data_IF_772094659650
#
_entry.id   IF_772094659650
#
_cell.length_a   1.000
_cell.length_b   1.000
_cell.length_c   1.000
_cell.angle_alpha   90.00
_cell.angle_beta   90.00
_cell.angle_gamma   90.00
#
_symmetry.space_group_name_H-M   'P 1'
#
loop_
_entity.id
_entity.type
_entity.pdbx_description
1 polymer ?
#
# COMPACT_ATOMS: atom_id res chain seq x y z
N UNK A 1 11.11 27.95 -24.84
CA UNK A 1 11.53 27.11 -23.05
C UNK A 1 11.73 25.83 -23.48
N UNK A 2 12.79 26.11 -22.88
CA UNK A 2 13.62 24.47 -22.92
C UNK A 2 12.52 23.55 -21.59
N UNK A 3 11.85 21.87 -21.70
CA UNK A 3 11.27 21.43 -21.37
C UNK A 3 12.05 20.13 -20.50
N UNK A 4 11.98 19.96 -19.42
CA UNK A 4 12.53 19.24 -18.46
C UNK A 4 12.06 17.91 -17.65
N UNK A 5 12.59 16.32 -17.67
CA UNK A 5 11.57 15.74 -17.76
C UNK A 5 12.48 15.16 -16.14
N UNK A 6 12.03 14.80 -15.05
CA UNK A 6 12.51 14.77 -13.88
C UNK A 6 11.91 12.35 -14.32
N UNK A 7 13.18 11.35 -14.49
CA UNK A 7 13.18 10.06 -14.13
C UNK A 7 13.12 9.67 -12.75
N UNK A 8 12.51 8.60 -13.03
CA UNK A 8 12.34 8.03 -11.64
C UNK A 8 13.87 7.12 -11.50
N UNK A 9 14.52 6.75 -10.01
CA UNK A 9 15.66 6.24 -10.03
C UNK A 9 15.49 4.60 -10.61
N UNK A 10 14.76 4.10 -10.97
CA UNK A 10 15.10 2.75 -11.15
C UNK A 10 14.62 2.89 -13.17
N UNK A 11 13.89 3.68 -13.50
CA UNK A 11 13.83 4.14 -14.54
C UNK A 11 14.99 4.63 -15.49
N UNK A 12 15.89 5.17 -15.11
CA UNK A 12 17.21 5.61 -15.77
C UNK A 12 18.10 4.53 -15.77
N UNK A 13 17.89 3.04 -14.74
CA UNK A 13 18.71 2.30 -14.97
C UNK A 13 18.17 1.42 -15.98
N UNK A 14 17.02 1.41 -16.50
CA UNK A 14 16.19 0.51 -17.22
C UNK A 14 16.45 1.33 -19.09
N UNK A 15 16.66 2.50 -18.73
CA UNK A 15 16.66 3.44 -20.12
C UNK A 15 18.24 2.98 -20.28
N UNK A 16 19.35 2.26 -20.01
CA UNK A 16 20.62 2.63 -19.87
C UNK A 16 21.20 4.23 -19.98
N UNK A 17 20.63 4.86 -19.58
CA UNK A 17 21.15 6.46 -19.61
C UNK A 17 21.47 7.07 -18.37
N UNK A 18 22.41 7.72 -18.06
CA UNK A 18 23.20 8.85 -17.07
C UNK A 18 21.98 9.65 -16.01
N UNK A 19 22.08 9.80 -14.91
CA UNK A 19 21.31 11.23 -14.06
C UNK A 19 21.25 12.37 -15.33
N UNK A 20 23.07 12.88 -16.29
CA UNK A 20 22.74 13.73 -16.92
C UNK A 20 23.17 13.05 -18.21
N UNK A 21 21.67 12.85 -18.86
CA UNK A 21 21.77 13.06 -20.54
C UNK A 21 22.05 14.01 -21.26
N UNK A 22 22.94 14.09 -22.26
CA UNK A 22 23.52 14.92 -23.06
C UNK A 22 22.67 15.36 -24.00
N UNK A 23 21.92 13.98 -24.52
CA UNK A 23 21.25 13.91 -25.95
C UNK A 23 19.79 14.47 -24.80
N UNK A 24 18.82 15.05 -25.35
CA UNK A 24 17.16 14.90 -25.02
C UNK A 24 16.53 13.53 -25.19
N UNK A 25 16.05 13.40 -23.88
CA UNK A 25 14.97 11.80 -24.39
C UNK A 25 14.22 11.99 -25.09
N UNK A 26 14.17 10.84 -26.08
CA UNK A 26 12.82 10.74 -26.83
C UNK A 26 11.50 10.55 -26.07
N UNK A 27 10.19 10.72 -26.07
CA UNK A 27 9.09 10.59 -25.55
C UNK A 27 8.46 10.56 -26.39
N UNK A 28 7.45 9.28 -26.47
CA UNK A 28 6.40 9.11 -27.70
C UNK A 28 5.35 8.99 -27.02
N UNK A 29 4.04 9.44 -27.44
CA UNK A 29 2.68 9.27 -27.46
C UNK A 29 1.63 8.82 -28.64
N UNK A 30 1.17 7.95 -28.38
CA UNK A 30 0.10 7.74 -29.59
C UNK A 30 -0.84 8.85 -29.87
N UNK A 31 -1.14 9.42 -31.20
CA UNK A 31 -1.89 10.28 -31.51
C UNK A 31 -3.47 9.62 -31.75
N UNK A 32 -4.60 11.01 -31.08
CA UNK A 32 -5.25 10.88 -30.93
C UNK A 32 -5.87 10.20 -32.18
N UNK A 33 -7.32 9.10 -32.90
CA UNK A 33 -7.90 9.03 -33.84
C UNK A 33 -7.49 8.89 -34.59
N UNK A 34 -5.56 8.50 -34.82
CA UNK A 34 -4.98 7.93 -35.67
C UNK A 34 -4.74 6.46 -35.61
N UNK A 35 -5.32 5.84 -36.68
CA UNK A 35 -4.58 3.94 -37.24
C UNK A 35 -2.85 4.42 -37.12
N UNK A 36 -2.65 3.36 -36.58
CA UNK A 36 -1.40 2.93 -36.89
C UNK A 36 -1.25 2.03 -38.06
N UNK A 37 -0.33 2.69 -39.49
CA UNK A 37 0.14 2.52 -40.97
C UNK A 37 1.14 1.75 -40.18
N UNK A 38 1.07 0.36 -41.17
CA UNK A 38 2.26 -0.56 -41.03
C UNK A 38 3.52 -0.03 -41.98
N UNK A 39 3.21 0.79 -42.81
CA UNK A 39 4.53 1.24 -43.61
C UNK A 39 4.97 2.46 -42.64
N UNK A 40 4.18 2.83 -42.29
CA UNK A 40 5.00 4.37 -40.98
C UNK A 40 4.56 4.17 -40.02
N UNK A 41 4.59 3.44 -39.08
CA UNK A 41 4.38 3.56 -37.83
C UNK A 41 4.74 4.61 -36.99
N UNK A 42 5.86 5.19 -37.08
CA UNK A 42 6.09 6.77 -36.42
C UNK A 42 4.96 7.79 -37.01
N UNK A 43 4.25 7.76 -37.47
CA UNK A 43 3.37 8.48 -37.97
C UNK A 43 2.07 8.76 -37.22
N UNK A 44 1.63 7.99 -36.65
CA UNK A 44 0.52 7.55 -35.61
C UNK A 44 1.12 8.12 -34.07
N UNK A 45 2.01 8.74 -33.97
CA UNK A 45 2.79 9.10 -32.59
C UNK A 45 3.11 10.48 -32.83
N UNK A 46 3.30 10.98 -31.42
CA UNK A 46 3.42 12.28 -31.31
C UNK A 46 5.23 12.26 -30.52
N UNK A 47 5.97 12.93 -30.45
CA UNK A 47 7.57 13.31 -30.07
C UNK A 47 7.65 14.82 -29.93
N UNK A 48 8.19 14.28 -28.30
CA UNK A 48 8.67 15.81 -27.42
C UNK A 48 10.01 15.04 -27.08
N UNK A 49 10.97 16.15 -26.56
CA UNK A 49 12.36 15.94 -26.23
C UNK A 49 12.46 16.56 -24.85
N UNK A 50 12.39 16.05 -23.62
CA UNK A 50 12.29 16.31 -22.73
C UNK A 50 14.53 16.59 -22.53
N UNK A 51 14.47 17.94 -21.92
CA UNK A 51 16.14 17.20 -21.17
C UNK A 51 16.23 17.05 -19.80
N UNK A 52 17.20 16.03 -19.66
CA UNK A 52 17.57 16.10 -17.86
C UNK A 52 17.87 17.53 -17.21
N UNK A 53 17.37 17.89 -16.19
CA UNK A 53 17.56 19.05 -14.88
C UNK A 53 18.62 18.28 -14.30
N UNK A 54 19.57 17.45 -14.44
CA UNK A 54 20.75 16.47 -13.56
C UNK A 54 20.18 16.38 -12.35
N UNK A 55 19.00 15.75 -12.02
CA UNK A 55 18.28 15.42 -11.03
C UNK A 55 17.07 14.07 -11.10
N UNK A 56 16.87 13.39 -10.08
CA UNK A 56 16.05 12.30 -10.18
C UNK A 56 15.23 12.06 -8.90
N UNK A 57 13.83 11.38 -9.44
CA UNK A 57 13.42 11.37 -8.15
C UNK A 57 13.37 9.53 -7.88
N UNK A 58 13.79 9.29 -6.08
CA UNK A 58 13.25 8.38 -5.85
C UNK A 58 12.36 8.42 -4.46
N UNK A 59 10.96 7.36 -4.58
CA UNK A 59 10.28 7.38 -3.85
C UNK A 59 10.11 6.15 -2.93
N UNK A 60 11.10 5.74 -3.71
CA UNK A 60 11.20 4.06 -2.63
C UNK A 60 10.10 3.04 -2.96
N UNK A 61 9.62 3.26 -4.04
CA UNK A 61 8.21 2.76 -4.59
C UNK A 61 8.14 2.28 -6.01
N UNK A 62 8.97 1.07 -6.48
CA UNK A 62 8.79 0.09 -7.46
C UNK A 62 7.85 0.56 -8.47
N UNK A 63 6.51 1.15 -8.42
CA UNK A 63 5.87 1.45 -8.92
C UNK A 63 5.99 2.95 -9.21
N UNK A 64 6.18 3.95 -9.25
CA UNK A 64 6.50 4.99 -9.35
C UNK A 64 8.10 5.29 -9.80
N UNK A 65 8.94 4.39 -9.24
CA UNK A 65 10.25 4.68 -9.68
C UNK A 65 11.11 4.21 -10.90
N UNK A 66 10.25 3.05 -11.32
CA UNK A 66 10.75 2.62 -12.75
C UNK A 66 9.36 2.88 -14.02
N UNK A 67 8.39 3.66 -13.56
CA UNK A 67 7.60 3.94 -14.69
C UNK A 67 7.01 5.26 -15.16
N UNK A 68 7.36 6.56 -14.05
CA UNK A 68 7.20 7.56 -14.00
C UNK A 68 8.20 8.86 -14.51
N UNK A 69 7.96 9.91 -15.17
CA UNK A 69 8.41 11.14 -15.62
C UNK A 69 7.94 12.09 -15.19
N UNK A 70 8.53 12.76 -14.75
CA UNK A 70 7.52 14.03 -13.75
C UNK A 70 8.13 14.90 -14.93
N UNK A 71 6.90 16.02 -15.67
CA UNK A 71 7.09 17.00 -16.39
C UNK A 71 6.45 17.95 -16.60
N UNK A 72 6.74 19.48 -17.40
CA UNK A 72 5.69 20.36 -17.26
C UNK A 72 4.40 20.14 -18.02
N UNK A 73 3.36 20.65 -17.47
CA UNK A 73 1.99 20.58 -17.98
C UNK A 73 1.80 20.77 -19.20
N UNK A 74 1.83 21.33 -19.56
CA UNK A 74 2.41 21.98 -21.13
C UNK A 74 3.44 21.39 -21.83
N UNK A 75 4.31 20.50 -21.41
CA UNK A 75 4.85 19.71 -22.16
C UNK A 75 3.66 18.51 -22.34
N UNK A 76 3.05 17.87 -21.27
CA UNK A 76 2.60 16.84 -21.58
C UNK A 76 1.17 17.26 -22.16
N UNK A 77 0.79 18.17 -22.26
CA UNK A 77 -0.60 18.90 -23.03
C UNK A 77 -0.12 18.70 -25.04
N UNK A 78 1.14 19.31 -25.05
CA UNK A 78 1.40 18.95 -26.40
C UNK A 78 1.96 17.49 -26.96
N UNK A 79 2.83 16.94 -26.07
CA UNK A 79 2.79 15.33 -25.99
C UNK A 79 1.54 14.77 -26.22
N UNK A 80 0.38 14.93 -25.96
CA UNK A 80 -0.41 14.38 -25.94
C UNK A 80 -2.01 14.50 -27.00
N UNK A 81 -1.77 15.96 -27.41
CA UNK A 81 -2.38 16.83 -27.85
C UNK A 81 -3.83 17.27 -27.12
N UNK A 82 -3.42 17.40 -26.00
CA UNK A 82 -4.79 18.17 -25.28
C UNK A 82 -4.67 19.31 -24.87
N UNK A 83 -5.73 20.15 -25.30
CA UNK A 83 -5.95 21.97 -24.70
C UNK A 83 -6.12 22.23 -23.40
N UNK A 84 -7.06 21.31 -22.46
CA UNK A 84 -7.53 21.70 -21.11
C UNK A 84 -7.59 20.73 -20.60
N UNK A 85 -7.76 19.29 -21.16
CA UNK A 85 -7.98 18.18 -20.61
C UNK A 85 -7.16 18.12 -19.53
N UNK A 86 -7.20 16.92 -18.58
CA UNK A 86 -6.27 16.34 -17.79
C UNK A 86 -7.14 15.18 -17.47
N UNK A 87 -6.25 13.97 -16.68
CA UNK A 87 -6.44 12.94 -16.74
C UNK A 87 -7.19 12.77 -14.85
N UNK A 88 -6.59 13.30 -14.49
CA UNK A 88 -6.90 13.04 -12.75
C UNK A 88 -6.82 15.05 -12.12
N UNK A 89 -7.39 15.29 -11.60
CA UNK A 89 -7.23 16.54 -10.39
C UNK A 89 -6.95 16.03 -8.93
N UNK A 90 -5.67 16.06 -8.19
CA UNK A 90 -5.51 15.73 -7.08
C UNK A 90 -5.63 17.10 -6.06
N UNK A 91 -6.78 16.92 -4.75
CA UNK A 91 -7.15 18.11 -4.07
C UNK A 91 -6.49 17.34 -3.15
N UNK A 92 -5.76 18.65 -1.81
CA UNK A 92 -5.61 18.60 -0.96
C UNK A 92 -6.41 19.23 0.46
N UNK A 93 -6.94 18.34 0.87
CA UNK A 93 -8.08 19.20 2.05
C UNK A 93 -6.85 19.61 3.15
N UNK A 94 -8.11 20.87 3.98
CA UNK A 94 -7.68 20.98 4.93
C UNK A 94 -7.34 19.74 6.11
N UNK A 95 -6.14 20.47 7.04
CA UNK A 95 -6.44 19.47 8.59
C UNK A 95 -7.05 19.64 9.04
N UNK A 96 -8.17 18.30 9.71
CA UNK A 96 -9.78 18.30 10.21
C UNK A 96 -10.41 17.94 9.69
N UNK A 97 -10.69 17.94 7.86
CA UNK A 97 -12.04 18.09 7.23
C UNK A 97 -11.94 16.57 7.15
N UNK A 98 -13.44 16.26 7.59
CA UNK A 98 -14.16 14.84 6.59
C UNK A 98 -14.05 14.52 5.73
N UNK A 99 -13.09 14.06 5.07
CA UNK A 99 -12.63 12.87 4.02
C UNK A 99 -14.20 12.53 3.22
N UNK A 100 -15.06 11.59 3.77
CA UNK A 100 -16.38 10.70 3.57
C UNK A 100 -17.32 12.27 3.01
N UNK A 101 -17.27 12.94 4.11
CA UNK A 101 -18.32 14.70 3.34
C UNK A 101 -17.81 15.03 2.35
N UNK A 102 -16.63 15.33 2.36
CA UNK A 102 -16.44 16.36 1.32
C UNK A 102 -16.11 15.55 -0.06
N UNK A 103 -15.94 14.55 -0.37
CA UNK A 103 -16.34 13.26 -1.09
C UNK A 103 -17.18 13.08 -1.83
N UNK A 104 -18.33 13.20 -0.89
CA UNK A 104 -19.90 13.20 -1.13
C UNK A 104 -20.50 14.44 -1.59
N UNK A 105 -20.01 15.69 -1.54
CA UNK A 105 -20.05 16.82 -1.69
C UNK A 105 -19.45 17.00 -3.31
N UNK A 106 -18.31 17.09 -3.44
CA UNK A 106 -17.92 16.80 -4.53
C UNK A 106 -18.44 15.61 -5.86
N UNK A 107 -18.59 14.66 -5.68
CA UNK A 107 -19.31 13.73 -5.87
C UNK A 107 -21.29 14.39 -6.94
N UNK A 108 -21.43 15.02 -5.50
CA UNK A 108 -22.91 15.26 -5.73
C UNK A 108 -22.89 16.51 -6.88
N UNK A 109 -21.48 17.13 -6.82
CA UNK A 109 -21.42 18.24 -8.02
C UNK A 109 -20.90 18.29 -9.12
N UNK A 110 -19.86 17.33 -9.13
CA UNK A 110 -19.90 16.31 -10.80
C UNK A 110 -20.46 15.63 -11.45
N UNK A 111 -21.50 14.76 -10.66
CA UNK A 111 -22.14 13.63 -11.03
C UNK A 111 -21.94 12.66 -11.58
N UNK A 112 -21.66 11.57 -12.20
CA UNK A 112 -21.65 10.18 -12.67
C UNK A 112 -20.67 10.31 -13.35
N UNK A 113 -20.29 11.47 -14.23
CA UNK A 113 -19.11 11.77 -15.24
C UNK A 113 -17.96 11.80 -14.38
N UNK A 114 -17.49 11.82 -13.47
CA UNK A 114 -16.11 11.75 -12.69
C UNK A 114 -16.23 10.46 -11.97
N UNK A 115 -14.91 9.90 -11.28
CA UNK A 115 -14.85 8.96 -9.79
C UNK A 115 -14.28 9.88 -9.01
N UNK A 116 -14.71 9.87 -8.18
CA UNK A 116 -14.07 10.70 -6.84
C UNK A 116 -13.92 9.64 -5.98
N UNK A 117 -12.51 9.53 -5.80
CA UNK A 117 -11.87 8.28 -4.67
C UNK A 117 -11.35 9.17 -3.81
N UNK A 118 -11.14 8.51 -2.43
CA UNK A 118 -10.27 9.00 -1.34
C UNK A 118 -8.69 8.19 -1.65
N UNK A 119 -7.55 8.36 -1.00
CA UNK A 119 -6.56 7.75 -0.80
C UNK A 119 -6.66 6.16 -0.31
N UNK A 120 -7.46 6.17 0.06
CA UNK A 120 -8.11 4.50 0.10
C UNK A 120 -8.10 3.85 -0.48
N UNK A 121 -9.28 4.66 -1.44
CA UNK A 121 -10.15 3.72 -2.46
C UNK A 121 -8.83 3.65 -3.48
N UNK A 122 -7.70 4.71 -3.89
CA UNK A 122 -6.53 4.45 -4.69
C UNK A 122 -6.11 3.70 -4.89
N UNK A 123 -5.99 3.28 -3.30
CA UNK A 123 -4.90 1.86 -2.96
C UNK A 123 -5.85 0.85 -3.09
N UNK A 124 -6.99 0.59 -2.76
CA UNK A 124 -7.63 -0.32 -2.27
C UNK A 124 -6.96 -1.78 -2.31
N UNK A 125 -6.39 -2.24 -3.17
CA UNK A 125 -5.53 -3.38 -3.50
C UNK A 125 -4.70 -3.62 -2.42
N UNK A 126 -3.60 -2.56 -1.97
CA UNK A 126 -2.79 -2.68 -0.96
C UNK A 126 -3.45 -2.35 0.06
N UNK A 127 -4.40 -1.66 0.37
CA UNK A 127 -5.21 -1.69 1.95
C UNK A 127 -5.90 -3.32 2.26
N UNK A 128 -6.57 -4.01 1.06
CA UNK A 128 -7.24 -5.41 1.03
C UNK A 128 -5.67 -6.38 1.74
N UNK A 129 -4.50 -6.04 0.51
CA UNK A 129 -3.61 -7.37 1.34
C UNK A 129 -3.17 -7.16 2.78
N UNK A 130 -2.89 -5.44 3.34
CA UNK A 130 -2.88 -5.60 4.59
C UNK A 130 -3.80 -5.99 5.47
N UNK A 131 -4.93 -5.81 5.05
CA UNK A 131 -6.27 -6.60 5.90
C UNK A 131 -6.13 -8.35 6.13
N UNK A 132 -5.77 -8.88 4.85
CA UNK A 132 -5.72 -10.23 4.71
C UNK A 132 -3.99 -10.92 5.40
N UNK A 133 -3.31 -9.70 5.50
CA UNK A 133 -2.09 -9.97 6.87
C UNK A 133 -2.26 -9.75 7.99
N UNK A 134 -3.14 -9.06 8.22
CA UNK A 134 -3.69 -8.97 9.71
C UNK A 134 -4.19 -10.01 10.21
N UNK A 135 -5.17 -10.36 9.14
CA UNK A 135 -5.91 -11.46 9.46
C UNK A 135 -5.47 -13.24 9.96
N UNK A 136 -4.32 -13.39 8.86
CA UNK A 136 -3.37 -14.35 9.37
C UNK A 136 -2.55 -14.17 10.00
N UNK A 137 -1.73 -13.01 10.46
CA UNK A 137 -1.09 -12.73 11.80
C UNK A 137 -2.30 -13.32 12.88
N UNK A 138 -3.07 -12.78 12.75
CA UNK A 138 -4.52 -12.95 14.31
C UNK A 138 -4.36 -14.69 14.51
N UNK A 139 -4.34 -15.18 13.22
CA UNK A 139 -4.87 -16.69 13.46
C UNK A 139 -3.44 -17.19 13.91
N UNK A 140 -2.44 -16.88 13.09
CA UNK A 140 -1.66 -17.51 13.81
C UNK A 140 -0.99 -17.32 15.01
N UNK A 141 -1.45 -15.80 16.04
CA UNK A 141 -1.25 -15.59 17.36
C UNK A 141 -1.83 -16.70 17.78
N UNK A 142 -3.47 -16.75 17.38
CA UNK A 142 -4.73 -17.70 18.32
C UNK A 142 -3.74 -19.40 18.33
N UNK A 143 -2.91 -19.30 17.31
CA UNK A 143 -2.49 -21.28 17.73
C UNK A 143 -1.32 -20.96 18.81
N UNK A 144 -0.65 -20.18 18.71
CA UNK A 144 0.61 -19.51 19.44
C UNK A 144 0.26 -19.87 21.04
N UNK A 145 -1.02 -19.18 20.85
CA UNK A 145 -1.49 -19.36 21.95
C UNK A 145 -1.95 -20.20 22.68
N UNK A 146 -2.84 -21.20 21.57
CA UNK A 146 -3.63 -22.30 21.92
C UNK A 146 -2.49 -23.03 22.43
N UNK A 147 -1.37 -23.46 21.99
CA UNK A 147 -0.22 -24.51 22.22
C UNK A 147 0.26 -23.89 23.10
N UNK A 148 0.70 -22.50 23.77
CA UNK A 148 1.10 -22.35 24.82
C UNK A 148 -0.25 -22.45 26.38
N UNK A 149 -1.36 -22.72 25.80
CA UNK A 149 -2.53 -23.33 26.81
C UNK A 149 -2.40 -24.68 27.19
N UNK A 150 -2.20 -25.42 25.95
CA UNK A 150 -2.06 -26.65 26.02
C UNK A 150 -1.07 -27.06 27.29
N UNK A 151 0.13 -26.54 27.27
CA UNK A 151 1.68 -26.75 28.11
C UNK A 151 1.41 -26.51 29.41
N UNK A 152 0.64 -25.00 29.35
CA UNK A 152 -0.02 -25.05 30.90
C UNK A 152 -0.73 -25.98 31.66
N UNK A 153 -2.18 -26.17 30.47
CA UNK A 153 -2.67 -27.41 31.74
C UNK A 153 -2.26 -28.95 31.65
N UNK A 154 -1.42 -29.03 30.56
CA UNK A 154 -0.25 -30.23 30.63
C UNK A 154 0.71 -30.25 32.06
N UNK A 155 1.40 -29.46 31.98
CA UNK A 155 2.28 -28.62 33.29
C UNK A 155 1.37 -28.93 34.86
N UNK A 156 0.06 -28.13 34.75
CA UNK A 156 -1.00 -27.96 35.78
C UNK A 156 -1.32 -29.24 36.17
N UNK A 157 -1.52 -30.86 35.61
CA UNK A 157 -2.07 -31.41 35.77
C UNK A 157 -1.04 -32.49 35.83
N UNK A 158 0.07 -32.15 35.89
CA UNK A 158 0.94 -32.75 36.37
C UNK A 158 1.33 -32.92 37.83
N UNK A 159 1.51 -31.61 38.36
CA UNK A 159 1.26 -30.87 39.46
C UNK A 159 0.56 -31.56 40.06
N UNK A 160 -0.99 -31.26 39.41
CA UNK A 160 -2.31 -32.15 40.73
C UNK A 160 -2.14 -33.27 40.78
N UNK A 161 -1.28 -34.52 40.19
CA UNK A 161 -1.03 -35.72 39.94
C UNK A 161 -0.08 -35.84 41.45
N UNK A 162 1.54 -35.02 41.33
CA UNK A 162 2.51 -35.29 42.37
C UNK A 162 1.87 -34.49 43.19
N UNK A 163 0.66 -34.03 43.72
CA UNK A 163 0.05 -33.11 44.39
C UNK A 163 -1.22 -34.10 45.29
N UNK A 164 -1.21 -35.44 44.50
CA UNK A 164 -2.47 -35.82 45.25
C UNK A 164 -2.29 -36.46 46.28
N UNK A 165 -1.46 -37.11 46.77
CA UNK A 165 -1.27 -37.46 48.47
C UNK A 165 -1.26 -36.53 49.89
N UNK A 166 -0.77 -35.43 48.94
CA UNK A 166 -0.81 -34.23 49.88
C UNK A 166 -2.54 -33.55 50.07
N UNK A 167 -3.42 -33.50 48.91
CA UNK A 167 -4.71 -33.42 48.63
C UNK A 167 -5.50 -33.88 49.93
N UNK A 168 -5.23 -35.56 49.52
CA UNK A 168 -5.72 -36.82 50.34
C UNK A 168 -5.88 -36.12 51.56
N UNK A 169 -4.60 -36.18 52.20
CA UNK A 169 -4.20 -35.77 53.57
C UNK A 169 -5.14 -33.89 54.27
N UNK A 170 -4.76 -33.24 53.53
CA UNK A 170 -5.82 -31.86 53.73
C UNK A 170 -7.50 -32.49 54.20
N UNK A 171 -7.39 -33.04 52.92
CA UNK A 171 -9.32 -33.50 53.16
C UNK A 171 -9.34 -34.40 54.38
N UNK A 172 -8.46 -35.11 54.86
CA UNK A 172 -8.82 -36.06 56.14
C UNK A 172 -8.66 -35.31 57.37
N UNK A 173 -8.16 -34.08 57.40
CA UNK A 173 -7.97 -33.14 58.23
C UNK A 173 -9.08 -32.25 58.04
N UNK A 174 -9.95 -32.17 57.42
CA UNK A 174 -10.90 -31.39 57.32
C UNK A 174 -11.07 -30.35 56.35
N UNK A 175 -10.22 -30.55 55.48
CA UNK A 175 -10.22 -28.80 54.70
C UNK A 175 -11.17 -29.15 53.84
N UNK A 176 -11.84 -27.63 53.27
CA UNK A 176 -13.13 -28.09 52.40
C UNK A 176 -12.27 -27.95 50.85
N UNK A 177 -12.58 -28.26 50.18
CA UNK A 177 -12.46 -28.20 48.87
C UNK A 177 -12.18 -26.57 48.13
N UNK A 178 -13.12 -25.41 48.62
CA UNK A 178 -12.75 -24.30 48.05
C UNK A 178 -10.75 -23.79 48.92
N UNK A 179 -10.92 -24.43 49.91
CA UNK A 179 -9.87 -24.53 50.70
C UNK A 179 -8.22 -24.59 50.08
N UNK A 180 -8.13 -25.92 49.51
CA UNK A 180 -7.69 -26.86 49.07
C UNK A 180 -7.30 -26.46 47.56
N UNK A 181 -8.27 -25.77 46.50
CA UNK A 181 -8.33 -25.22 45.61
C UNK A 181 -7.78 -23.86 45.81
N UNK A 182 -7.86 -22.93 46.59
CA UNK A 182 -7.13 -21.76 47.08
C UNK A 182 -5.64 -21.70 47.24
N UNK A 183 -5.41 -23.01 47.93
CA UNK A 183 -3.61 -23.17 48.13
C UNK A 183 -2.99 -23.48 46.89
N UNK A 184 -3.78 -24.12 46.16
CA UNK A 184 -2.65 -24.38 45.01
C UNK A 184 -2.92 -23.29 43.91
N UNK A 185 -3.89 -22.45 44.40
CA UNK A 185 -3.89 -20.80 43.57
C UNK A 185 -2.67 -20.33 43.82
N UNK A 186 -2.30 -20.29 44.73
CA UNK A 186 -0.75 -19.41 45.43
C UNK A 186 0.23 -20.15 45.45
N UNK A 187 0.12 -21.04 45.34
CA UNK A 187 1.20 -21.62 45.23
C UNK A 187 2.22 -22.08 43.80
#
# INVERSE_FOLDING_TARGET
VVDYGFLGVELISELGTGIQFVDPLQVYAPKRNVRVNIANPTAAFNREYPFSPGAIFAVNQQKYDSRYILTSLDFARRLFNYDTEVSAIEMKLKPGSNIGSVQKKIAGILGDRFIVQNRYEQQADVFRIMEIEKLISYLFLTFILGIACFNVIGSLSMLILDKREDVETLRNLGADDRLIARIFLFE
#
